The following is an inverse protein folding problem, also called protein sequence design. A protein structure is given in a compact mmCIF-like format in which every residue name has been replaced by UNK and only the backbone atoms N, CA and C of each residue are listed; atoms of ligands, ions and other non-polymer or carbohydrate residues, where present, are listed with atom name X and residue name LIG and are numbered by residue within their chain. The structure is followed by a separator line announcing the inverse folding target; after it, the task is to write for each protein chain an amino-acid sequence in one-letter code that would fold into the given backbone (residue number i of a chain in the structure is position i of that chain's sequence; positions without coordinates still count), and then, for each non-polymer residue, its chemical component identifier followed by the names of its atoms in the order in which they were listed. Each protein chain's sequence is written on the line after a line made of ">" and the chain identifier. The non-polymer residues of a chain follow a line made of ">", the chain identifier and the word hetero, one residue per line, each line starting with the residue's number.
data_IF_490207073920
#
_entry.id   IF_490207073920
#
_cell.length_a   1.000
_cell.length_b   1.000
_cell.length_c   1.000
_cell.angle_alpha   90.00
_cell.angle_beta   90.00
_cell.angle_gamma   90.00
#
_symmetry.space_group_name_H-M   'P 1'
#
loop_
_entity.id
_entity.type
_entity.pdbx_description
1 polymer ?
#
# COMPACT_ATOMS: atom_id res chain seq x y z
N UNK A 1 -33.02 -29.27 -15.56
CA UNK A 1 -32.27 -29.39 -16.74
C UNK A 1 -30.97 -28.17 -16.41
N UNK A 2 -29.99 -28.42 -16.38
CA UNK A 2 -29.51 -27.36 -16.69
C UNK A 2 -28.79 -27.05 -17.83
N UNK A 3 -29.05 -25.58 -17.81
CA UNK A 3 -28.60 -25.07 -19.03
C UNK A 3 -26.86 -24.23 -18.80
N UNK A 4 -25.47 -25.02 -19.79
CA UNK A 4 -24.10 -24.42 -19.19
C UNK A 4 -23.82 -23.23 -20.90
N UNK A 5 -24.07 -22.16 -20.31
CA UNK A 5 -22.60 -21.01 -21.51
C UNK A 5 -21.54 -20.85 -20.73
N UNK A 6 -20.93 -20.85 -22.37
CA UNK A 6 -20.13 -20.64 -22.15
C UNK A 6 -19.87 -18.68 -22.57
N UNK A 7 -19.46 -17.91 -21.51
CA UNK A 7 -19.65 -16.82 -22.46
C UNK A 7 -17.79 -16.52 -22.59
N UNK A 8 -18.16 -15.47 -23.96
CA UNK A 8 -16.42 -15.13 -24.37
C UNK A 8 -16.08 -13.93 -23.60
N UNK A 9 -14.36 -13.70 -23.74
CA UNK A 9 -14.31 -12.71 -22.67
C UNK A 9 -14.42 -11.64 -23.27
N UNK A 10 -14.79 -10.76 -22.45
CA UNK A 10 -15.00 -9.54 -23.02
C UNK A 10 -13.85 -8.50 -23.50
N UNK A 11 -14.17 -7.77 -24.62
CA UNK A 11 -12.71 -6.95 -25.13
C UNK A 11 -13.03 -5.57 -23.67
N UNK A 12 -12.08 -5.65 -23.38
CA UNK A 12 -11.89 -4.01 -22.51
C UNK A 12 -11.58 -2.95 -23.24
N UNK A 13 -11.55 -1.29 -22.60
CA UNK A 13 -11.61 -0.62 -23.08
C UNK A 13 -10.40 0.55 -22.66
N UNK A 14 -9.58 0.81 -23.89
CA UNK A 14 -8.05 1.51 -23.16
C UNK A 14 -7.77 2.85 -23.55
N UNK A 15 -7.29 3.73 -23.87
CA UNK A 15 -6.79 5.24 -24.37
C UNK A 15 -7.03 4.94 -25.94
N UNK A 16 -7.53 5.79 -26.47
CA UNK A 16 -7.55 6.39 -28.00
C UNK A 16 -8.81 5.63 -28.26
N UNK A 17 -9.18 4.67 -27.45
CA UNK A 17 -10.49 3.92 -27.94
C UNK A 17 -10.05 2.32 -28.47
N UNK A 18 -8.68 2.17 -27.69
CA UNK A 18 -8.10 0.91 -27.94
C UNK A 18 -8.77 -0.49 -27.22
N UNK A 19 -8.72 -1.49 -27.29
CA UNK A 19 -9.62 -2.61 -27.01
C UNK A 19 -8.76 -4.22 -26.96
N UNK A 20 -8.62 -4.64 -25.36
CA UNK A 20 -7.89 -5.70 -25.80
C UNK A 20 -8.42 -6.51 -24.78
N UNK A 21 -8.36 -7.96 -24.61
CA UNK A 21 -8.86 -8.75 -23.77
C UNK A 21 -7.95 -9.47 -22.38
N UNK A 22 -6.93 -8.93 -22.53
CA UNK A 22 -5.82 -9.09 -21.37
C UNK A 22 -5.74 -7.52 -21.47
N UNK A 23 -5.78 -7.12 -19.85
CA UNK A 23 -5.06 -5.42 -18.85
C UNK A 23 -4.18 -5.47 -19.03
N UNK A 24 -2.84 -6.43 -19.26
CA UNK A 24 -1.36 -6.11 -19.36
C UNK A 24 -1.10 -5.06 -20.44
N UNK A 25 -1.57 -5.95 -21.37
CA UNK A 25 -1.20 -5.83 -23.05
C UNK A 25 -2.01 -4.35 -23.10
N UNK A 26 -3.08 -4.43 -23.16
CA UNK A 26 -4.21 -3.36 -23.38
C UNK A 26 -3.39 -2.46 -22.49
N UNK A 27 -3.21 -2.29 -21.51
CA UNK A 27 -2.49 -0.66 -20.77
C UNK A 27 -0.84 -0.45 -21.63
N UNK A 28 -0.33 -1.62 -21.94
CA UNK A 28 1.35 -1.27 -22.83
C UNK A 28 1.02 -1.05 -23.72
N UNK A 29 -0.25 -1.21 -24.56
CA UNK A 29 -0.14 -0.64 -26.08
C UNK A 29 -1.01 0.24 -26.40
N UNK A 30 -2.07 0.80 -25.52
CA UNK A 30 -2.93 1.93 -25.50
C UNK A 30 -3.20 2.16 -24.46
N UNK A 31 -2.25 2.55 -22.82
CA UNK A 31 -2.74 3.26 -21.97
C UNK A 31 -3.86 2.72 -21.23
N UNK A 32 -4.15 3.87 -20.23
CA UNK A 32 -5.27 3.77 -19.05
C UNK A 32 -5.98 4.49 -20.19
N UNK A 33 -7.84 4.22 -19.85
CA UNK A 33 -8.34 4.38 -20.32
C UNK A 33 -8.54 6.25 -20.65
N UNK A 34 -8.46 7.08 -19.42
CA UNK A 34 -8.00 8.95 -19.58
C UNK A 34 -6.59 8.58 -20.00
N UNK A 35 -6.08 8.63 -20.95
CA UNK A 35 -4.93 8.73 -21.57
C UNK A 35 -4.94 9.35 -22.89
N UNK A 36 -4.07 10.53 -22.47
CA UNK A 36 -4.48 12.06 -23.40
C UNK A 36 -2.62 12.17 -23.61
N UNK A 37 -2.03 12.79 -25.02
CA UNK A 37 -0.92 12.69 -25.75
C UNK A 37 -0.51 14.29 -24.94
N UNK A 38 -1.27 15.19 -24.05
CA UNK A 38 -0.96 16.38 -24.07
C UNK A 38 -1.05 16.92 -22.45
N UNK A 39 -1.59 15.70 -21.12
CA UNK A 39 -1.35 16.10 -20.30
C UNK A 39 -0.18 14.51 -19.37
N UNK A 40 1.05 15.49 -18.85
CA UNK A 40 1.65 14.39 -18.36
C UNK A 40 0.97 14.81 -16.97
N UNK A 41 0.77 13.53 -16.22
CA UNK A 41 0.77 13.21 -14.52
C UNK A 41 1.62 13.22 -13.91
N UNK A 42 2.29 14.46 -13.66
CA UNK A 42 3.03 14.67 -12.54
C UNK A 42 2.63 14.63 -11.13
N UNK A 43 2.46 12.94 -10.27
CA UNK A 43 1.68 13.08 -9.20
C UNK A 43 2.36 13.62 -8.25
N UNK A 44 2.18 14.45 -7.61
CA UNK A 44 2.80 14.94 -6.44
C UNK A 44 2.36 14.13 -4.80
N UNK A 45 3.36 13.46 -4.55
CA UNK A 45 3.28 12.21 -3.13
C UNK A 45 3.64 12.86 -1.83
N UNK A 46 3.05 13.47 -0.91
CA UNK A 46 3.24 13.33 0.29
C UNK A 46 4.19 12.00 0.74
N UNK A 47 4.62 12.21 2.05
CA UNK A 47 5.10 10.67 2.40
C UNK A 47 4.80 10.86 4.28
N UNK A 48 4.23 10.01 5.14
CA UNK A 48 4.05 10.06 6.75
C UNK A 48 4.91 8.63 6.80
N UNK A 49 5.51 8.48 7.55
CA UNK A 49 6.44 7.69 8.39
C UNK A 49 7.35 7.31 9.24
N UNK A 50 8.14 6.76 9.52
CA UNK A 50 8.86 7.17 10.75
C UNK A 50 10.40 7.29 9.43
N UNK A 51 11.39 8.15 10.03
CA UNK A 51 12.60 8.44 9.30
C UNK A 51 12.86 7.49 8.44
N UNK A 52 13.22 6.10 8.77
CA UNK A 52 13.31 4.86 8.06
C UNK A 52 12.27 4.46 6.97
N UNK A 53 11.36 4.69 7.54
CA UNK A 53 10.17 3.84 6.75
C UNK A 53 10.24 5.36 5.19
N UNK A 54 9.69 6.23 5.44
CA UNK A 54 9.99 7.20 4.25
C UNK A 54 11.11 7.44 3.72
N UNK A 55 12.31 6.96 4.07
CA UNK A 55 13.37 6.99 3.17
C UNK A 55 13.18 5.73 2.45
N UNK A 56 13.29 4.54 2.72
CA UNK A 56 12.93 3.17 2.45
C UNK A 56 11.71 3.43 0.66
N UNK A 57 11.09 3.76 1.49
CA UNK A 57 9.53 4.22 0.76
C UNK A 57 10.07 5.34 -0.65
N UNK A 58 10.79 6.12 -0.39
CA UNK A 58 11.09 7.48 -1.42
C UNK A 58 12.14 6.72 -2.78
N UNK A 59 12.98 5.59 -1.89
CA UNK A 59 13.94 4.79 -2.58
C UNK A 59 13.36 3.49 -3.86
N UNK A 60 12.14 3.25 -2.86
CA UNK A 60 11.21 2.15 -3.88
C UNK A 60 10.43 2.78 -5.00
N UNK A 61 9.91 4.06 -4.66
CA UNK A 61 9.37 4.67 -5.60
C UNK A 61 10.54 5.35 -6.36
N UNK A 62 11.38 5.33 -6.63
CA UNK A 62 12.54 5.82 -7.77
C UNK A 62 12.57 4.56 -8.64
N UNK A 63 12.80 3.20 -7.71
CA UNK A 63 12.85 1.81 -8.59
C UNK A 63 11.49 1.85 -9.38
N UNK A 64 10.37 2.10 -9.20
CA UNK A 64 9.35 2.20 -9.85
C UNK A 64 9.20 2.73 -10.90
N UNK A 65 10.47 3.70 -11.43
CA UNK A 65 10.80 3.96 -12.30
C UNK A 65 10.83 3.07 -13.59
N UNK A 66 11.52 2.45 -13.45
CA UNK A 66 12.65 1.94 -14.01
C UNK A 66 11.71 0.77 -14.78
N UNK A 67 10.84 0.21 -14.02
CA UNK A 67 10.16 -1.03 -14.91
C UNK A 67 10.70 -2.60 -14.00
N UNK A 68 9.57 -3.84 -14.90
CA UNK A 68 9.88 -4.88 -14.78
C UNK A 68 10.43 -5.22 -15.64
N UNK A 69 11.74 -6.12 -16.25
CA UNK A 69 11.55 -6.30 -17.61
C UNK A 69 10.64 -8.06 -17.54
N UNK A 70 10.18 -8.48 -18.58
CA UNK A 70 9.86 -9.75 -19.23
C UNK A 70 10.36 -10.92 -18.62
N UNK A 71 9.87 -12.04 -18.55
CA UNK A 71 10.98 -13.56 -18.28
C UNK A 71 10.56 -14.66 -19.21
N UNK A 72 11.58 -14.42 -19.31
CA UNK A 72 11.45 -16.12 -21.06
C UNK A 72 10.52 -16.74 -20.19
N UNK A 73 9.67 -16.84 -21.28
CA UNK A 73 8.88 -18.50 -20.59
C UNK A 73 8.38 -19.45 -22.08
N UNK A 74 8.00 -19.93 -21.52
CA UNK A 74 7.05 -21.09 -22.84
C UNK A 74 5.80 -20.48 -23.06
N UNK A 75 4.77 -19.89 -22.50
CA UNK A 75 3.74 -19.45 -22.36
C UNK A 75 4.22 -18.00 -22.44
N UNK A 76 3.85 -17.07 -23.70
CA UNK A 76 4.31 -15.68 -24.32
C UNK A 76 3.54 -15.11 -23.66
N UNK A 77 2.15 -15.21 -22.76
CA UNK A 77 1.51 -14.13 -21.79
C UNK A 77 1.73 -14.24 -20.38
N UNK A 78 2.59 -15.41 -19.82
CA UNK A 78 2.80 -15.79 -18.54
C UNK A 78 3.38 -14.06 -18.06
N UNK A 79 4.73 -14.05 -18.22
CA UNK A 79 5.40 -12.65 -17.91
C UNK A 79 6.16 -11.71 -18.72
N UNK A 80 4.80 -10.82 -18.95
CA UNK A 80 5.05 -9.62 -19.91
C UNK A 80 6.00 -8.65 -19.20
N UNK A 81 6.51 -7.74 -19.61
CA UNK A 81 7.41 -6.67 -18.92
C UNK A 81 5.91 -5.90 -18.48
N UNK A 82 6.22 -5.14 -16.55
CA UNK A 82 5.63 -4.43 -16.44
C UNK A 82 6.28 -2.96 -16.92
N UNK A 83 5.62 -2.12 -17.39
CA UNK A 83 6.20 -0.83 -17.40
C UNK A 83 6.17 0.02 -15.79
N UNK A 84 7.30 1.10 -16.34
CA UNK A 84 7.81 1.69 -14.95
C UNK A 84 7.20 2.89 -14.77
N UNK A 85 6.76 4.04 -14.15
CA UNK A 85 6.45 4.82 -13.89
C UNK A 85 6.86 5.80 -14.84
N UNK A 86 7.47 6.22 -15.97
CA UNK A 86 8.35 6.87 -16.61
C UNK A 86 7.14 7.49 -17.14
N UNK A 87 8.09 8.93 -18.04
CA UNK A 87 7.51 9.96 -18.29
C UNK A 87 6.65 9.23 -19.79
N UNK A 88 8.18 9.00 -20.70
CA UNK A 88 7.83 8.03 -21.81
C UNK A 88 7.14 6.50 -21.82
N UNK A 89 6.67 6.11 -20.66
CA UNK A 89 6.06 4.88 -20.68
C UNK A 89 4.67 5.06 -20.95
N UNK A 90 4.11 3.97 -20.99
CA UNK A 90 2.19 3.39 -21.46
C UNK A 90 1.78 4.67 -20.40
N UNK A 91 2.07 4.42 -18.58
CA UNK A 91 1.20 5.35 -18.07
C UNK A 91 1.46 7.21 -18.11
N UNK A 92 2.54 7.35 -18.57
CA UNK A 92 2.66 8.71 -18.60
C UNK A 92 2.44 9.45 -17.31
N UNK A 93 3.04 8.74 -16.25
CA UNK A 93 2.88 9.39 -14.87
C UNK A 93 3.72 8.96 -14.31
N UNK A 94 4.68 10.26 -13.44
CA UNK A 94 5.41 9.94 -12.49
C UNK A 94 5.24 10.95 -11.02
N UNK A 95 5.91 10.09 -10.34
CA UNK A 95 5.36 10.30 -8.62
C UNK A 95 6.80 11.54 -8.41
N UNK A 96 5.94 12.81 -7.70
CA UNK A 96 7.44 13.64 -7.21
C UNK A 96 7.13 13.72 -5.73
N UNK A 97 8.34 12.96 -4.91
CA UNK A 97 8.35 13.51 -3.73
C UNK A 97 9.10 14.68 -3.18
N UNK A 98 8.70 15.59 -3.01
CA UNK A 98 9.43 17.26 -2.20
C UNK A 98 9.89 16.47 -0.93
N UNK A 99 11.29 16.87 -0.52
CA UNK A 99 11.76 16.86 0.92
C UNK A 99 10.93 18.13 1.91
N UNK A 100 9.99 18.58 1.27
CA UNK A 100 9.04 19.36 2.04
C UNK A 100 7.83 18.74 2.35
N UNK A 101 7.35 17.90 2.09
CA UNK A 101 6.06 17.06 1.66
C UNK A 101 6.47 15.86 2.20
N UNK A 102 7.50 15.56 3.18
CA UNK A 102 7.80 14.73 3.64
C UNK A 102 7.79 15.00 4.92
N UNK A 103 7.22 13.76 6.01
CA UNK A 103 6.70 14.24 7.63
C UNK A 103 7.08 12.80 8.29
N UNK A 104 7.54 13.46 9.55
CA UNK A 104 8.09 12.00 10.03
C UNK A 104 7.64 12.27 11.78
N UNK A 105 6.76 10.57 11.90
CA UNK A 105 6.16 10.48 13.20
C UNK A 105 7.73 10.27 14.34
N UNK A 106 7.83 10.90 15.14
CA UNK A 106 8.67 10.62 16.28
C UNK A 106 9.13 9.78 16.44
N UNK A 107 10.64 9.25 16.65
CA UNK A 107 10.92 8.01 17.91
C UNK A 107 10.46 8.33 18.80
N UNK A 108 9.91 9.01 19.63
CA UNK A 108 9.61 9.22 21.13
C UNK A 108 8.13 8.84 20.79
N UNK A 109 7.41 9.53 19.74
CA UNK A 109 5.82 8.65 19.62
C UNK A 109 5.46 7.29 19.17
N UNK A 110 6.45 7.34 18.79
CA UNK A 110 6.30 5.26 18.10
C UNK A 110 6.80 4.62 19.13
N UNK A 111 7.79 4.93 19.97
CA UNK A 111 7.89 4.24 21.27
C UNK A 111 7.19 4.18 22.34
N UNK A 112 6.32 5.58 22.84
CA UNK A 112 5.37 5.95 23.36
C UNK A 112 4.20 4.67 22.75
N UNK A 113 3.91 4.57 21.64
CA UNK A 113 2.88 3.97 21.06
C UNK A 113 3.11 2.41 21.17
N UNK A 114 4.18 1.78 21.12
CA UNK A 114 4.49 0.58 20.98
C UNK A 114 4.39 0.12 22.70
N UNK A 115 4.73 1.14 23.53
CA UNK A 115 5.16 0.63 24.89
C UNK A 115 3.73 0.93 25.60
N UNK A 116 2.39 1.15 24.76
CA UNK A 116 1.48 1.29 25.34
C UNK A 116 0.55 -0.23 25.88
N UNK A 117 -0.44 -0.61 26.87
CA UNK A 117 -0.53 -1.58 26.92
C UNK A 117 -2.18 -2.01 26.56
N UNK A 118 -2.62 -1.22 26.52
CA UNK A 118 -3.75 -0.81 26.19
C UNK A 118 -4.00 -0.79 24.51
N UNK A 119 -4.70 -1.43 23.68
CA UNK A 119 -4.84 -1.92 22.46
C UNK A 119 -5.25 -0.81 21.62
N UNK A 120 -6.69 -0.86 22.74
CA UNK A 120 -7.40 0.32 21.87
C UNK A 120 -6.59 2.18 22.03
N UNK A 121 -6.34 2.07 23.09
CA UNK A 121 -5.61 3.14 23.51
C UNK A 121 -4.28 3.49 22.90
N UNK A 122 -3.27 2.57 21.80
CA UNK A 122 -1.91 2.67 21.09
C UNK A 122 -2.86 2.34 20.18
N UNK A 123 -3.70 1.95 19.14
CA UNK A 123 -4.61 2.26 18.17
C UNK A 123 -4.99 3.82 17.95
N UNK A 124 -5.77 4.37 18.98
CA UNK A 124 -6.20 5.50 18.83
C UNK A 124 -4.60 6.62 19.28
N UNK A 125 -3.68 6.54 19.41
CA UNK A 125 -2.55 7.14 19.52
C UNK A 125 -1.78 7.26 18.13
N UNK A 126 -1.81 6.09 17.80
CA UNK A 126 -1.23 5.76 16.23
C UNK A 126 -1.67 6.42 15.52
N UNK A 127 -3.62 6.56 15.24
CA UNK A 127 -4.36 7.12 14.43
C UNK A 127 -3.79 8.50 14.44
N UNK A 128 -3.90 8.83 15.94
CA UNK A 128 -3.58 10.55 16.30
C UNK A 128 -2.52 11.20 15.61
N UNK A 129 -1.42 10.36 16.02
CA UNK A 129 0.10 10.62 15.38
C UNK A 129 -0.04 10.83 13.80
N UNK A 130 -0.25 9.77 13.39
CA UNK A 130 -0.42 9.86 11.42
C UNK A 130 -1.47 10.96 11.30
N UNK A 131 -2.66 11.08 11.75
CA UNK A 131 -3.84 11.89 11.20
C UNK A 131 -3.10 13.66 11.82
N UNK A 132 -2.08 14.03 12.74
CA UNK A 132 -1.67 15.05 13.16
C UNK A 132 -0.53 15.54 11.24
N UNK A 133 0.43 14.56 11.31
CA UNK A 133 1.40 14.73 10.03
C UNK A 133 0.53 15.05 8.90
N UNK A 134 -0.55 14.25 8.72
CA UNK A 134 -1.40 14.08 7.43
C UNK A 134 -1.97 14.97 7.23
N UNK A 135 -2.67 16.24 8.59
CA UNK A 135 -3.27 16.95 8.47
C UNK A 135 -2.18 17.95 8.35
N UNK A 136 -0.85 18.60 8.59
CA UNK A 136 0.22 19.08 8.49
C UNK A 136 0.32 19.18 7.11
N UNK A 137 0.40 18.33 5.93
CA UNK A 137 0.66 18.51 4.42
C UNK A 137 -0.63 18.91 4.09
N UNK A 138 -1.83 18.46 4.31
CA UNK A 138 -2.97 18.79 3.96
C UNK A 138 -3.16 20.56 3.96
N UNK A 139 -3.24 21.02 5.28
CA UNK A 139 -3.02 22.48 5.24
C UNK A 139 -1.64 23.72 4.61
N UNK A 140 -1.20 23.07 3.56
CA UNK A 140 -0.08 23.59 2.69
C UNK A 140 -0.31 24.55 2.17
N UNK A 141 -0.37 25.55 1.58
CA UNK A 141 -0.10 26.25 0.46
C UNK A 141 -0.57 25.37 -1.00
N UNK A 142 0.16 24.44 -1.43
CA UNK A 142 0.48 23.42 -2.51
C UNK A 142 -0.04 22.25 -1.71
N UNK A 143 -0.76 21.80 -0.99
CA UNK A 143 -0.42 19.83 -0.94
C UNK A 143 -0.51 18.80 -2.05
N UNK A 144 0.27 17.77 -1.48
CA UNK A 144 0.35 16.98 -2.41
C UNK A 144 -0.91 16.27 -2.93
N UNK A 145 -0.79 15.59 -3.99
CA UNK A 145 -2.03 15.08 -4.29
C UNK A 145 -2.55 13.60 -3.40
N UNK A 146 -1.73 13.40 -3.43
CA UNK A 146 -2.15 11.56 -2.26
C UNK A 146 -0.80 11.51 -1.30
N UNK A 147 -1.07 11.29 0.08
CA UNK A 147 0.08 11.32 0.60
C UNK A 147 -0.61 9.91 1.10
N UNK A 148 1.20 9.00 1.06
CA UNK A 148 1.34 7.73 1.69
C UNK A 148 1.70 7.35 2.80
N UNK A 149 1.32 6.88 3.67
CA UNK A 149 1.60 6.27 4.96
C UNK A 149 2.26 5.19 5.13
N UNK A 150 3.29 4.93 5.17
CA UNK A 150 4.53 4.47 5.19
C UNK A 150 4.62 3.78 6.87
N UNK A 151 3.62 2.93 7.08
CA UNK A 151 4.06 2.82 8.62
C UNK A 151 5.42 1.88 8.90
N UNK A 152 5.91 2.53 10.16
CA UNK A 152 6.77 1.46 10.54
C UNK A 152 6.30 0.34 11.22
N UNK A 153 7.59 -1.07 11.07
CA UNK A 153 7.29 -2.25 11.30
C UNK A 153 6.80 -2.22 13.17
N UNK A 154 7.11 -1.43 13.76
CA UNK A 154 7.39 -1.53 15.42
C UNK A 154 5.59 -1.31 15.64
N UNK A 155 4.92 0.05 14.70
CA UNK A 155 3.51 0.07 14.96
C UNK A 155 3.49 -0.61 14.40
N UNK A 156 3.05 -1.57 13.11
CA UNK A 156 2.80 -2.74 12.62
C UNK A 156 2.54 -3.75 13.67
N UNK A 157 3.86 -4.00 14.15
CA UNK A 157 4.08 -4.92 15.71
C UNK A 157 3.32 -4.97 16.28
N UNK A 158 3.36 -3.57 16.92
CA UNK A 158 2.10 -2.88 17.98
C UNK A 158 0.75 -3.38 18.03
N UNK A 159 0.10 -2.83 16.50
CA UNK A 159 -1.36 -2.69 15.88
C UNK A 159 -2.14 -3.97 15.45
N UNK A 160 -0.99 -5.00 14.87
CA UNK A 160 -1.00 -6.31 14.25
C UNK A 160 -0.48 -7.60 15.72
N UNK A 161 -0.07 -7.08 16.60
CA UNK A 161 0.09 -8.61 17.69
C UNK A 161 -0.42 -7.79 18.58
N UNK A 162 -1.42 -7.63 18.79
CA UNK A 162 -2.29 -7.57 20.49
C UNK A 162 -1.89 -8.40 20.99
N UNK A 163 -0.94 -8.30 21.91
CA UNK A 163 -0.68 -9.57 23.04
C UNK A 163 -1.47 -10.72 23.39
N UNK A 164 -1.26 -11.66 23.07
CA UNK A 164 -2.19 -12.33 23.53
C UNK A 164 -1.31 -12.76 24.90
N UNK A 165 -2.00 -12.19 26.08
CA UNK A 165 -1.79 -12.21 27.75
C UNK A 165 -0.89 -13.65 27.73
N UNK A 166 0.50 -13.57 28.30
CA UNK A 166 1.66 -14.61 28.15
C UNK A 166 0.35 -15.06 29.73
N UNK A 167 -0.15 -16.57 29.63
CA UNK A 167 -0.56 -17.42 30.32
C UNK A 167 -1.16 -18.03 29.19
N UNK A 168 -0.80 -19.25 29.18
CA UNK A 168 -1.47 -20.87 28.63
C UNK A 168 -0.78 -20.98 27.26
N UNK A 169 0.16 -22.25 27.32
CA UNK A 169 1.38 -22.91 26.30
C UNK A 169 0.38 -24.08 26.11
N UNK A 170 -1.07 -24.15 25.57
CA UNK A 170 -2.22 -25.46 25.12
C UNK A 170 -2.32 -25.00 23.63
N UNK A 171 -2.14 -26.11 23.24
CA UNK A 171 -2.31 -26.24 21.87
C UNK A 171 -3.95 -26.30 21.28
N UNK A 172 -4.34 -24.97 20.38
CA UNK A 172 -5.60 -25.07 19.97
C UNK A 172 -5.43 -24.24 18.65
N UNK A 173 -5.48 -24.62 18.03
CA UNK A 173 -5.36 -24.04 16.10
C UNK A 173 -7.52 -22.99 16.15
N UNK A 174 -7.86 -23.21 17.28
CA UNK A 174 -9.11 -22.38 16.99
C UNK A 174 -8.42 -21.11 18.04
N UNK A 175 -7.87 -21.51 18.95
CA UNK A 175 -6.83 -20.27 19.39
C UNK A 175 -6.57 -19.00 18.54
N UNK A 176 -5.44 -20.02 17.54
CA UNK A 176 -4.79 -18.84 16.33
C UNK A 176 -5.69 -18.55 15.79
N UNK A 177 -6.73 -19.08 15.14
CA UNK A 177 -8.01 -18.47 14.14
C UNK A 177 -8.33 -16.97 15.08
N UNK A 178 -8.59 -17.33 16.34
CA UNK A 178 -9.39 -16.21 16.99
C UNK A 178 -8.42 -15.05 17.48
N UNK A 179 -7.29 -15.34 17.45
CA UNK A 179 -5.98 -14.41 17.52
C UNK A 179 -6.17 -13.36 15.94
N UNK A 180 -5.91 -14.46 15.22
CA UNK A 180 -6.02 -13.89 13.62
C UNK A 180 -6.70 -13.06 13.39
N UNK A 181 -8.08 -13.65 13.69
CA UNK A 181 -9.44 -12.23 13.19
C UNK A 181 -9.61 -11.21 14.33
N UNK A 182 -8.93 -11.20 15.21
CA UNK A 182 -8.71 -10.06 16.26
C UNK A 182 -7.81 -9.36 15.98
N UNK A 183 -6.42 -9.41 15.11
CA UNK A 183 -5.65 -8.56 14.68
C UNK A 183 -5.80 -7.99 13.24
N UNK A 184 -7.02 -9.13 12.23
CA UNK A 184 -7.35 -8.17 10.93
C UNK A 184 -8.61 -7.22 11.56
N UNK A 185 -9.19 -7.45 12.91
CA UNK A 185 -10.05 -6.72 13.11
C UNK A 185 -9.67 -5.26 13.38
N UNK A 186 -8.55 -5.40 14.32
CA UNK A 186 -7.40 -4.02 14.61
C UNK A 186 -6.64 -3.52 13.73
N UNK A 187 -6.03 -4.28 12.54
CA UNK A 187 -5.47 -3.75 11.38
C UNK A 187 -6.88 -2.89 10.31
N UNK A 188 -7.98 -3.68 10.34
CA UNK A 188 -8.81 -2.47 9.52
C UNK A 188 -9.25 -1.63 10.42
N UNK A 189 -9.68 -1.74 11.92
CA UNK A 189 -9.95 -0.58 12.66
C UNK A 189 -8.88 0.78 12.63
N UNK A 190 -7.44 0.26 12.60
CA UNK A 190 -6.55 1.45 12.44
C UNK A 190 -6.73 2.09 10.93
N UNK A 191 -6.17 1.19 9.93
CA UNK A 191 -6.63 1.71 8.61
C UNK A 191 -7.90 2.50 8.72
N UNK A 192 -9.47 2.12 9.18
CA UNK A 192 -10.62 2.49 9.03
C UNK A 192 -10.42 3.85 9.60
N UNK A 193 -9.92 3.92 10.92
CA UNK A 193 -10.26 5.58 11.62
C UNK A 193 -9.15 6.23 11.02
N UNK A 194 -7.90 6.02 10.66
CA UNK A 194 -6.68 6.86 9.93
C UNK A 194 -7.50 7.69 8.82
N UNK A 195 -8.37 6.20 7.66
CA UNK A 195 -8.98 7.05 6.87
C UNK A 195 -10.16 7.96 7.36
N UNK A 196 -10.87 7.52 8.14
CA UNK A 196 -12.27 8.11 8.60
C UNK A 196 -11.87 9.57 9.26
N UNK A 197 -10.47 9.76 9.70
CA UNK A 197 -10.63 11.09 10.40
C UNK A 197 -9.50 12.01 9.15
N UNK A 198 -8.93 11.20 8.64
CA UNK A 198 -8.43 12.23 7.60
C UNK A 198 -9.25 12.39 5.94
N UNK A 199 -10.28 11.67 5.79
CA UNK A 199 -11.52 12.52 4.74
C UNK A 199 -11.57 13.84 5.04
N UNK A 200 -11.61 14.15 6.14
CA UNK A 200 -12.08 16.29 6.30
C UNK A 200 -10.67 16.79 6.08
N UNK A 201 -9.35 16.11 5.53
CA UNK A 201 -8.60 16.82 5.24
C UNK A 201 -8.46 16.83 3.45
N UNK A 202 -9.50 16.19 3.12
CA UNK A 202 -9.84 16.36 1.21
C UNK A 202 -8.05 15.96 0.75
N UNK A 203 -7.28 15.87 1.35
CA UNK A 203 -6.37 14.83 0.49
C UNK A 203 -6.07 13.44 0.98
N UNK A 204 -6.45 12.55 -0.54
CA UNK A 204 -6.66 10.91 -0.37
C UNK A 204 -5.09 10.34 0.62
N UNK A 205 -5.61 9.54 1.26
CA UNK A 205 -4.12 8.58 1.75
C UNK A 205 -4.40 6.92 1.35
N UNK A 206 -2.96 6.69 1.51
CA UNK A 206 -2.91 5.10 0.75
C UNK A 206 -1.64 4.79 1.89
N UNK A 207 -2.20 3.63 2.91
CA UNK A 207 -1.38 2.61 3.33
C UNK A 207 -0.35 2.10 2.92
N UNK A 208 0.70 1.89 3.58
CA UNK A 208 1.66 0.77 2.13
C UNK A 208 2.61 0.20 4.09
N UNK A 209 2.47 -0.92 3.99
CA UNK A 209 3.25 -2.13 4.64
C UNK A 209 4.97 -1.96 4.50
N UNK A 210 6.01 -2.09 5.35
CA UNK A 210 7.88 -2.28 4.77
C UNK A 210 7.84 -3.39 3.72
N UNK A 211 7.03 -4.33 4.34
CA UNK A 211 6.99 -5.42 3.34
C UNK A 211 7.08 -5.55 1.62
N UNK A 212 6.03 -4.39 1.29
CA UNK A 212 6.07 -3.91 -0.06
C UNK A 212 7.09 -3.27 -0.85
N UNK A 213 7.99 -2.62 -0.05
CA UNK A 213 8.74 -1.73 -0.80
C UNK A 213 10.26 -2.38 -0.23
N UNK A 214 10.71 -2.89 1.04
CA UNK A 214 11.57 -3.43 1.08
C UNK A 214 11.42 -4.82 1.93
N UNK A 215 12.03 -5.44 0.48
CA UNK A 215 12.56 -6.96 0.71
C UNK A 215 13.15 -7.83 2.11
N UNK A 216 14.03 -6.73 2.90
CA UNK A 216 14.32 -7.03 3.86
C UNK A 216 13.77 -6.76 5.21
N UNK A 217 12.38 -6.41 5.12
CA UNK A 217 11.42 -6.07 6.19
C UNK A 217 10.63 -7.34 6.68
N UNK A 218 11.26 -7.60 7.92
CA UNK A 218 10.78 -8.70 8.85
C UNK A 218 9.92 -7.89 9.61
N UNK A 219 8.35 -8.11 9.31
CA UNK A 219 7.30 -8.46 10.41
C UNK A 219 7.10 -9.46 11.17
N UNK A 220 7.62 -9.39 12.36
CA UNK A 220 7.52 -10.71 13.04
C UNK A 220 5.55 -11.28 13.16
N UNK A 221 6.12 -12.59 12.82
CA UNK A 221 4.89 -13.45 12.43
C UNK A 221 4.16 -14.01 13.41
N UNK A 222 3.01 -14.09 13.96
CA UNK A 222 1.97 -14.46 13.86
C UNK A 222 1.08 -14.92 12.49
N UNK A 223 1.13 -13.84 11.74
CA UNK A 223 0.81 -13.57 10.55
C UNK A 223 1.35 -13.73 8.95
N UNK A 224 2.29 -14.80 9.56
CA UNK A 224 2.96 -15.60 8.08
C UNK A 224 2.06 -16.27 7.53
N UNK A 225 1.37 -16.76 6.96
CA UNK A 225 0.97 -18.10 6.76
C UNK A 225 -0.17 -17.13 5.86
N UNK A 226 -0.58 -15.65 5.93
CA UNK A 226 -1.30 -15.08 5.21
C UNK A 226 -0.77 -14.41 4.30
N UNK A 227 0.91 -13.76 4.26
CA UNK A 227 1.37 -13.19 3.00
C UNK A 227 1.83 -14.13 1.86
N UNK A 228 0.77 -15.21 1.59
CA UNK A 228 0.67 -15.15 0.99
C UNK A 228 0.31 -14.92 -0.61
N UNK A 229 0.37 -13.59 -1.25
CA UNK A 229 0.24 -13.82 -2.56
C UNK A 229 1.75 -14.72 -2.86
N UNK A 230 0.73 -15.95 -3.19
CA UNK A 230 0.98 -16.61 -4.26
C UNK A 230 1.41 -16.41 -5.28
N UNK A 231 2.14 -15.60 -6.14
CA UNK A 231 2.94 -15.04 -7.36
C UNK A 231 2.34 -16.63 -8.12
N UNK A 232 1.18 -16.58 -9.41
CA UNK A 232 1.40 -17.41 -9.87
C UNK A 232 2.32 -17.90 -10.61
N UNK A 233 3.54 -18.55 -10.40
CA UNK A 233 4.39 -19.51 -10.93
C UNK A 233 3.63 -19.68 -12.53
#
# INVERSE_FOLDING_TARGET
>A
MFSIKHLSEPLLEFGGGGRHVDVRYGLMDFGPADFTTDKTKTLRLGVVGSAQSAGKLRDWLRKCEDGIPAKNSRQPTLFPAFPGSSMPGPFRCYFEVDDQDVRTVSATAISKITAEQDDEIAIGAAVVAFAAEVQSLAERDRPPQVIICALPVELIERVSNMRATNDDEEDDEEQEEETTRRVERANANFRGALKAITLSYRVPIQLIWPTTYDNDAVVRRKLATYSTRRVQD
#
